data_IF_951715384532
#
_entry.id   IF_951715384532
#
_cell.length_a   1.000
_cell.length_b   1.000
_cell.length_c   1.000
_cell.angle_alpha   90.00
_cell.angle_beta   90.00
_cell.angle_gamma   90.00
#
_symmetry.space_group_name_H-M   'P 1'
#
loop_
_entity.id
_entity.type
_entity.pdbx_description
1 polymer ?
2 non-polymer ?
3 water ?
#
# COMPACT_ATOMS: atom_id res chain seq x y z
N UNK A 2 18.01 11.66 12.56
CA UNK A 2 16.78 11.81 11.77
C UNK A 2 16.38 10.47 11.15
N UNK A 3 15.10 10.34 10.79
CA UNK A 3 14.56 9.09 10.29
C UNK A 3 15.03 8.85 8.86
N UNK A 4 15.75 7.74 8.64
CA UNK A 4 16.16 7.37 7.29
C UNK A 4 14.96 6.88 6.49
N UNK A 5 14.85 7.36 5.24
CA UNK A 5 13.85 6.88 4.30
C UNK A 5 14.61 6.30 3.11
N UNK A 6 14.48 5.00 2.90
CA UNK A 6 15.19 4.35 1.79
C UNK A 6 14.55 4.73 0.47
N UNK A 7 15.37 4.90 -0.56
CA UNK A 7 14.86 5.17 -1.90
C UNK A 7 14.31 3.89 -2.53
N UNK A 8 13.25 4.05 -3.32
CA UNK A 8 12.53 2.89 -3.84
C UNK A 8 13.41 2.09 -4.80
N UNK A 9 14.20 2.75 -5.63
CA UNK A 9 15.02 2.01 -6.58
C UNK A 9 16.13 1.23 -5.87
N UNK A 10 16.71 1.81 -4.81
CA UNK A 10 17.71 1.07 -4.04
C UNK A 10 17.10 -0.11 -3.30
N UNK A 11 15.92 0.07 -2.71
CA UNK A 11 15.27 -1.02 -1.99
C UNK A 11 14.91 -2.16 -2.93
N UNK A 12 14.30 -1.84 -4.05
CA UNK A 12 13.97 -2.86 -5.05
C UNK A 12 15.22 -3.63 -5.46
N UNK A 13 16.28 -2.90 -5.79
CA UNK A 13 17.51 -3.54 -6.23
C UNK A 13 18.07 -4.47 -5.15
N UNK A 14 18.15 -3.98 -3.91
CA UNK A 14 18.67 -4.81 -2.83
C UNK A 14 17.83 -6.06 -2.64
N UNK A 15 16.50 -5.92 -2.69
CA UNK A 15 15.62 -7.07 -2.55
C UNK A 15 15.79 -8.04 -3.72
N UNK A 16 15.91 -7.56 -4.94
CA UNK A 16 16.15 -8.43 -6.07
C UNK A 16 17.44 -9.20 -5.98
N UNK A 17 18.47 -8.54 -5.51
CA UNK A 17 19.72 -9.21 -5.35
C UNK A 17 19.69 -10.25 -4.25
N UNK A 18 18.99 -9.98 -3.18
CA UNK A 18 18.88 -10.94 -2.09
C UNK A 18 18.13 -12.19 -2.51
N UNK A 19 17.12 -12.02 -3.34
CA UNK A 19 16.39 -13.15 -3.85
C UNK A 19 17.32 -13.95 -4.74
N UNK A 20 18.09 -13.26 -5.56
CA UNK A 20 19.01 -13.98 -6.43
C UNK A 20 20.01 -14.80 -5.62
N UNK A 21 20.52 -14.22 -4.53
CA UNK A 21 21.46 -14.94 -3.67
C UNK A 21 20.77 -15.96 -2.77
N UNK A 22 19.44 -16.01 -2.76
CA UNK A 22 18.71 -16.86 -1.84
C UNK A 22 19.11 -16.60 -0.39
N UNK A 23 19.25 -15.30 -0.06
CA UNK A 23 19.63 -14.88 1.29
C UNK A 23 18.91 -13.55 1.60
N UNK A 24 17.62 -13.65 1.88
CA UNK A 24 16.86 -12.46 2.22
C UNK A 24 17.36 -11.83 3.50
N UNK A 25 17.94 -12.62 4.40
CA UNK A 25 18.47 -12.07 5.65
C UNK A 25 19.57 -11.04 5.39
N UNK A 26 20.23 -11.09 4.23
CA UNK A 26 21.21 -10.07 3.91
C UNK A 26 20.59 -8.69 3.80
N UNK A 27 19.27 -8.61 3.61
CA UNK A 27 18.58 -7.33 3.42
C UNK A 27 17.44 -7.11 4.39
N UNK A 28 16.90 -8.16 5.03
CA UNK A 28 15.68 -8.10 5.81
C UNK A 28 15.92 -8.77 7.16
N UNK A 29 15.64 -8.06 8.26
CA UNK A 29 15.86 -8.60 9.58
C UNK A 29 14.68 -8.27 10.49
N UNK A 30 14.19 -9.29 11.19
CA UNK A 30 13.15 -9.13 12.20
C UNK A 30 13.79 -9.19 13.57
N UNK A 31 13.76 -8.06 14.29
CA UNK A 31 14.40 -7.94 15.60
C UNK A 31 13.48 -8.51 16.67
N UNK A 32 13.46 -9.84 16.75
CA UNK A 32 12.49 -10.52 17.62
C UNK A 32 12.61 -10.06 19.07
N UNK A 33 13.82 -10.07 19.62
CA UNK A 33 14.02 -9.75 21.02
C UNK A 33 14.22 -8.27 21.27
N UNK A 34 13.81 -7.42 20.34
CA UNK A 34 13.94 -5.97 20.50
C UNK A 34 15.39 -5.57 20.77
N UNK A 43 -0.43 -8.38 24.93
CA UNK A 43 -1.54 -8.91 24.13
C UNK A 43 -1.15 -8.95 22.65
N UNK A 44 -1.30 -7.82 21.98
CA UNK A 44 -0.87 -7.67 20.59
C UNK A 44 0.58 -7.20 20.59
N UNK A 45 1.44 -7.93 19.90
CA UNK A 45 2.88 -7.68 19.93
C UNK A 45 3.37 -7.09 18.61
N UNK A 46 4.47 -6.34 18.70
CA UNK A 46 5.04 -5.64 17.55
C UNK A 46 6.53 -5.87 17.52
N UNK A 47 7.06 -6.22 16.35
CA UNK A 47 8.49 -6.43 16.16
C UNK A 47 8.97 -5.51 15.03
N UNK A 48 10.13 -4.90 15.24
CA UNK A 48 10.65 -3.93 14.28
C UNK A 48 11.19 -4.61 13.03
N UNK A 49 10.90 -4.00 11.89
CA UNK A 49 11.37 -4.49 10.59
C UNK A 49 12.53 -3.60 10.16
N UNK A 50 13.73 -4.18 10.09
CA UNK A 50 14.90 -3.49 9.59
C UNK A 50 15.28 -4.03 8.23
N UNK A 51 15.75 -3.16 7.35
CA UNK A 51 16.35 -3.55 6.09
C UNK A 51 17.71 -2.89 6.00
N UNK A 52 18.62 -3.53 5.26
CA UNK A 52 19.95 -3.00 5.01
C UNK A 52 20.02 -2.73 3.51
N UNK A 53 20.25 -1.47 3.15
CA UNK A 53 20.24 -1.03 1.77
C UNK A 53 21.42 -0.10 1.57
N UNK A 54 22.31 -0.45 0.66
CA UNK A 54 23.48 0.37 0.36
C UNK A 54 24.22 0.77 1.63
N UNK A 55 24.38 -0.20 2.53
CA UNK A 55 25.14 0.02 3.75
C UNK A 55 24.31 0.31 4.97
N UNK A 56 23.25 1.10 4.83
CA UNK A 56 22.51 1.61 5.97
C UNK A 56 21.45 0.60 6.41
N UNK A 57 21.51 0.22 7.69
CA UNK A 57 20.46 -0.53 8.35
C UNK A 57 19.58 0.43 9.13
N UNK A 58 18.27 0.27 9.01
CA UNK A 58 17.32 1.12 9.73
C UNK A 58 15.93 0.55 9.56
N UNK A 59 14.99 0.95 10.41
CA UNK A 59 13.60 0.52 10.26
C UNK A 59 13.07 0.85 8.87
N UNK A 60 12.20 -0.02 8.37
CA UNK A 60 11.76 0.05 6.97
C UNK A 60 10.83 1.23 6.76
N UNK A 61 11.36 2.27 6.12
CA UNK A 61 10.60 3.40 5.60
C UNK A 61 11.12 3.66 4.20
N UNK A 62 10.22 3.84 3.24
CA UNK A 62 10.67 4.04 1.88
C UNK A 62 9.66 4.87 1.11
N UNK A 63 10.16 5.52 0.06
CA UNK A 63 9.36 6.38 -0.77
C UNK A 63 8.82 5.64 -1.99
N UNK A 64 7.80 6.22 -2.60
CA UNK A 64 7.18 5.66 -3.80
C UNK A 64 6.72 6.80 -4.69
N UNK A 65 6.62 6.51 -5.98
CA UNK A 65 6.32 7.54 -6.97
C UNK A 65 5.44 6.99 -8.08
N UNK A 66 4.51 7.83 -8.54
CA UNK A 66 3.69 7.55 -9.73
C UNK A 66 2.98 6.21 -9.63
N UNK A 67 2.33 5.97 -8.50
CA UNK A 67 1.54 4.76 -8.28
C UNK A 67 0.07 5.09 -8.43
N UNK A 68 -0.65 4.27 -9.19
CA UNK A 68 -2.04 4.53 -9.55
C UNK A 68 -2.95 3.78 -8.58
N UNK A 69 -3.67 4.52 -7.76
CA UNK A 69 -4.70 3.92 -6.92
C UNK A 69 -5.88 3.49 -7.78
N UNK A 70 -6.29 2.23 -7.63
CA UNK A 70 -7.47 1.70 -8.31
C UNK A 70 -8.37 1.08 -7.26
N UNK A 71 -9.63 1.47 -7.26
CA UNK A 71 -10.55 1.01 -6.24
C UNK A 71 -11.35 2.17 -5.69
N UNK A 72 -12.42 1.86 -4.97
CA UNK A 72 -13.29 2.86 -4.35
C UNK A 72 -13.22 2.70 -2.85
N UNK A 73 -12.80 3.75 -2.16
CA UNK A 73 -12.82 3.75 -0.69
C UNK A 73 -14.27 3.95 -0.26
N UNK A 74 -14.82 3.07 0.58
CA UNK A 74 -16.22 3.22 0.98
C UNK A 74 -16.38 4.39 1.92
N UNK A 75 -17.56 5.01 1.94
CA UNK A 75 -17.80 6.12 2.87
C UNK A 75 -17.86 5.63 4.30
N UNK A 76 -17.61 6.54 5.23
CA UNK A 76 -17.53 6.19 6.64
C UNK A 76 -18.81 6.46 7.42
N UNK A 77 -19.66 7.36 6.95
CA UNK A 77 -20.84 7.79 7.70
C UNK A 77 -22.12 7.26 7.05
N UNK A 78 -23.12 6.99 7.89
CA UNK A 78 -24.40 6.50 7.39
C UNK A 78 -25.10 7.53 6.52
N UNK A 79 -24.87 8.82 6.78
CA UNK A 79 -25.45 9.86 5.93
C UNK A 79 -24.97 9.72 4.49
N UNK A 80 -23.66 9.64 4.29
CA UNK A 80 -23.13 9.49 2.93
C UNK A 80 -23.56 8.16 2.32
N UNK A 81 -23.60 7.09 3.13
CA UNK A 81 -24.09 5.82 2.61
C UNK A 81 -25.49 5.99 2.03
N UNK A 82 -26.39 6.63 2.79
CA UNK A 82 -27.76 6.84 2.32
C UNK A 82 -27.77 7.69 1.06
N UNK A 83 -26.98 8.78 1.06
CA UNK A 83 -26.95 9.65 -0.10
C UNK A 83 -26.51 8.89 -1.34
N UNK A 84 -25.41 8.13 -1.25
CA UNK A 84 -24.91 7.41 -2.41
C UNK A 84 -25.88 6.33 -2.87
N UNK A 85 -26.59 5.68 -1.93
CA UNK A 85 -27.57 4.69 -2.35
C UNK A 85 -28.80 5.34 -2.97
N UNK A 86 -29.13 6.56 -2.59
CA UNK A 86 -30.26 7.25 -3.21
C UNK A 86 -29.93 7.62 -4.66
N UNK A 87 -28.69 7.97 -4.95
CA UNK A 87 -28.33 8.37 -6.31
C UNK A 87 -28.05 7.20 -7.24
N UNK A 88 -27.90 6.00 -6.70
CA UNK A 88 -27.57 4.81 -7.50
C UNK A 88 -28.42 3.64 -7.01
N UNK A 89 -29.74 3.68 -7.22
CA UNK A 89 -30.60 2.61 -6.69
C UNK A 89 -30.21 1.22 -7.16
N UNK A 90 -29.42 1.11 -8.23
CA UNK A 90 -29.08 -0.19 -8.79
C UNK A 90 -28.07 -0.95 -7.94
N UNK A 91 -27.37 -0.26 -7.04
CA UNK A 91 -26.27 -0.84 -6.30
C UNK A 91 -26.45 -0.57 -4.82
N UNK A 92 -25.65 -1.27 -4.02
CA UNK A 92 -25.67 -1.13 -2.57
C UNK A 92 -24.28 -0.72 -2.11
N UNK A 93 -24.20 0.44 -1.48
CA UNK A 93 -22.97 0.92 -0.89
C UNK A 93 -23.04 0.65 0.61
N UNK A 94 -21.93 0.20 1.17
CA UNK A 94 -21.87 -0.16 2.58
C UNK A 94 -20.87 0.73 3.30
N UNK A 95 -21.12 0.95 4.58
CA UNK A 95 -20.25 1.80 5.38
C UNK A 95 -18.89 1.15 5.58
N UNK A 96 -17.84 1.97 5.48
CA UNK A 96 -16.49 1.49 5.73
C UNK A 96 -16.35 1.07 7.19
N UNK A 97 -15.77 -0.11 7.43
CA UNK A 97 -15.51 -0.56 8.78
C UNK A 97 -14.04 -0.49 9.19
N UNK A 98 -13.12 -0.41 8.23
CA UNK A 98 -11.69 -0.35 8.47
C UNK A 98 -11.14 1.01 8.04
N UNK A 99 -9.87 1.23 8.33
CA UNK A 99 -9.21 2.43 7.84
C UNK A 99 -9.22 2.43 6.31
N UNK A 100 -9.34 3.60 5.69
CA UNK A 100 -9.24 3.65 4.23
C UNK A 100 -7.87 3.19 3.76
N UNK A 101 -7.83 2.65 2.55
CA UNK A 101 -6.63 2.05 2.00
C UNK A 101 -6.39 2.53 0.58
N UNK A 102 -5.14 2.82 0.27
CA UNK A 102 -4.69 2.90 -1.11
C UNK A 102 -4.51 1.48 -1.65
N UNK A 103 -4.97 1.24 -2.87
CA UNK A 103 -4.83 -0.08 -3.49
C UNK A 103 -4.05 0.06 -4.78
N UNK A 104 -2.97 -0.71 -4.87
CA UNK A 104 -2.06 -0.63 -6.01
C UNK A 104 -1.93 -2.01 -6.64
N UNK A 105 -2.17 -2.09 -7.93
CA UNK A 105 -2.15 -3.34 -8.67
C UNK A 105 -0.77 -3.60 -9.27
N UNK A 106 -0.55 -4.87 -9.63
CA UNK A 106 0.71 -5.24 -10.24
C UNK A 106 0.97 -4.46 -11.51
N UNK A 107 -0.08 -4.24 -12.31
CA UNK A 107 0.00 -3.48 -13.55
C UNK A 107 -0.85 -2.23 -13.44
N UNK A 108 -0.40 -1.15 -14.09
CA UNK A 108 -1.14 0.10 -14.08
C UNK A 108 -2.33 0.08 -15.03
N UNK A 109 -2.39 -0.86 -15.96
CA UNK A 109 -3.55 -1.07 -16.79
C UNK A 109 -3.98 -2.52 -16.66
N UNK A 110 -5.23 -2.77 -17.00
CA UNK A 110 -5.78 -4.12 -16.86
C UNK A 110 -5.20 -5.05 -17.91
N UNK A 111 -4.75 -6.25 -17.55
CA UNK A 111 -4.51 -7.27 -18.57
C UNK A 111 -5.75 -7.45 -19.42
N UNK A 112 -5.60 -7.78 -20.70
CA UNK A 112 -6.78 -8.00 -21.54
C UNK A 112 -7.61 -9.15 -21.00
N UNK A 113 -8.91 -8.90 -20.80
CA UNK A 113 -9.80 -9.87 -20.17
C UNK A 113 -10.86 -10.37 -21.14
N UNK A 114 -11.27 -11.63 -20.96
CA UNK A 114 -12.38 -12.19 -21.71
C UNK A 114 -13.69 -11.55 -21.25
N UNK A 115 -14.79 -11.94 -21.90
CA UNK A 115 -16.08 -11.32 -21.62
C UNK A 115 -16.57 -11.60 -20.21
N UNK A 116 -16.11 -12.68 -19.58
CA UNK A 116 -16.48 -12.94 -18.20
C UNK A 116 -15.94 -11.89 -17.24
N UNK A 117 -15.09 -10.98 -17.71
CA UNK A 117 -14.50 -9.99 -16.84
C UNK A 117 -13.57 -10.54 -15.79
N UNK A 118 -13.08 -11.78 -15.97
CA UNK A 118 -12.27 -12.44 -14.96
C UNK A 118 -11.09 -13.23 -15.51
N UNK A 119 -11.16 -13.76 -16.72
CA UNK A 119 -10.08 -14.56 -17.30
C UNK A 119 -9.23 -13.69 -18.23
N UNK A 120 -7.91 -13.82 -18.11
CA UNK A 120 -6.99 -13.11 -18.99
C UNK A 120 -7.00 -13.75 -20.37
N UNK A 121 -7.04 -12.91 -21.40
CA UNK A 121 -7.02 -13.40 -22.77
C UNK A 121 -5.70 -14.08 -23.09
N UNK A 122 -5.75 -15.02 -24.04
CA UNK A 122 -4.57 -15.70 -24.56
C UNK A 122 -4.42 -15.37 -26.04
N UNK A 123 -3.17 -15.31 -26.50
CA UNK A 123 -2.90 -14.95 -27.88
C UNK A 123 -2.94 -16.19 -28.76
N UNK A 124 -2.58 -16.02 -30.03
CA UNK A 124 -2.69 -17.10 -31.01
C UNK A 124 -2.02 -18.38 -30.50
N UNK A 125 -0.84 -18.24 -29.89
CA UNK A 125 -0.06 -19.37 -29.39
C UNK A 125 -0.63 -19.97 -28.11
N UNK A 126 -1.70 -19.42 -27.56
CA UNK A 126 -2.21 -19.87 -26.28
C UNK A 126 -1.48 -19.29 -25.08
N UNK A 127 -0.95 -18.07 -25.22
CA UNK A 127 -0.17 -17.43 -24.16
C UNK A 127 -1.03 -16.37 -23.46
N UNK A 128 -1.16 -16.49 -22.14
CA UNK A 128 -1.83 -15.46 -21.36
C UNK A 128 -1.18 -14.11 -21.61
N UNK A 129 -1.98 -13.14 -22.04
CA UNK A 129 -1.46 -11.84 -22.46
C UNK A 129 -1.39 -10.91 -21.25
N UNK A 130 -0.20 -10.42 -20.94
CA UNK A 130 -0.05 -9.47 -19.87
C UNK A 130 0.55 -8.18 -20.39
N UNK A 131 0.27 -7.04 -19.75
CA UNK A 131 0.85 -5.77 -20.20
C UNK A 131 2.38 -5.82 -20.14
N UNK A 132 3.01 -4.87 -20.82
CA UNK A 132 4.45 -4.77 -20.83
C UNK A 132 5.02 -4.33 -19.48
N UNK A 133 6.36 -4.44 -19.38
CA UNK A 133 7.02 -4.11 -18.12
C UNK A 133 6.90 -2.63 -17.78
N UNK A 134 6.77 -1.77 -18.80
CA UNK A 134 6.61 -0.34 -18.55
C UNK A 134 5.32 -0.03 -17.80
N UNK A 135 4.39 -0.98 -17.74
CA UNK A 135 3.17 -0.83 -16.96
C UNK A 135 3.23 -1.46 -15.59
N UNK A 136 4.36 -2.09 -15.24
CA UNK A 136 4.46 -2.72 -13.93
C UNK A 136 4.70 -1.67 -12.86
N UNK A 137 3.88 -1.70 -11.81
CA UNK A 137 4.10 -0.82 -10.67
C UNK A 137 5.37 -1.22 -9.94
N UNK A 138 6.25 -0.28 -9.70
CA UNK A 138 7.46 -0.56 -8.94
C UNK A 138 7.20 -0.78 -7.49
N UNK A 139 6.24 -0.08 -6.92
CA UNK A 139 5.85 -0.33 -5.54
C UNK A 139 5.34 -1.75 -5.36
N UNK A 140 4.53 -2.25 -6.30
CA UNK A 140 4.08 -3.63 -6.20
C UNK A 140 5.27 -4.59 -6.27
N UNK A 141 6.23 -4.31 -7.15
CA UNK A 141 7.42 -5.16 -7.22
C UNK A 141 8.12 -5.22 -5.87
N UNK A 142 8.18 -4.10 -5.15
CA UNK A 142 8.85 -4.10 -3.85
C UNK A 142 8.05 -4.91 -2.85
N UNK A 143 6.75 -4.65 -2.77
CA UNK A 143 5.91 -5.37 -1.82
C UNK A 143 5.96 -6.88 -2.06
N UNK A 144 5.95 -7.30 -3.33
CA UNK A 144 6.12 -8.72 -3.62
C UNK A 144 7.31 -9.28 -2.89
N UNK A 145 8.46 -8.59 -3.01
CA UNK A 145 9.70 -9.11 -2.45
C UNK A 145 9.73 -8.94 -0.94
N UNK A 146 9.13 -7.88 -0.42
CA UNK A 146 8.97 -7.76 1.03
C UNK A 146 8.18 -8.93 1.59
N UNK A 147 7.14 -9.37 0.87
CA UNK A 147 6.32 -10.47 1.35
C UNK A 147 7.14 -11.76 1.45
N UNK A 148 7.99 -12.03 0.45
CA UNK A 148 8.84 -13.22 0.51
C UNK A 148 9.93 -13.07 1.57
N UNK A 149 10.54 -11.89 1.66
CA UNK A 149 11.49 -11.65 2.74
C UNK A 149 10.80 -11.82 4.09
N UNK A 150 9.53 -11.39 4.19
CA UNK A 150 8.78 -11.52 5.43
C UNK A 150 8.49 -12.98 5.74
N UNK A 151 8.06 -13.75 4.74
CA UNK A 151 7.77 -15.16 4.96
C UNK A 151 9.05 -15.94 5.26
N UNK A 152 10.15 -15.63 4.57
CA UNK A 152 11.41 -16.29 4.87
C UNK A 152 11.85 -15.99 6.29
N UNK A 153 11.68 -14.74 6.74
CA UNK A 153 12.08 -14.40 8.11
C UNK A 153 11.22 -15.09 9.15
N UNK A 154 9.94 -15.32 8.86
CA UNK A 154 9.06 -15.95 9.84
C UNK A 154 9.39 -17.43 9.98
N UNK A 155 9.62 -18.11 8.86
CA UNK A 155 9.98 -19.52 8.93
C UNK A 155 11.36 -19.72 9.57
N UNK A 156 12.17 -18.67 9.65
CA UNK A 156 13.47 -18.75 10.30
C UNK A 156 13.44 -18.21 11.73
N UNK A 157 12.28 -17.83 12.24
CA UNK A 157 12.19 -17.22 13.54
C UNK A 157 11.88 -18.21 14.64
N UNK A 158 11.47 -17.70 15.80
CA UNK A 158 11.16 -18.59 16.94
C UNK A 158 10.06 -19.58 16.58
N UNK A 159 10.05 -20.70 17.29
CA UNK A 159 9.11 -21.76 16.97
C UNK A 159 7.66 -21.32 17.17
N UNK A 160 7.41 -20.51 18.20
CA UNK A 160 6.05 -20.05 18.45
C UNK A 160 5.51 -19.24 17.29
N UNK A 161 6.39 -18.59 16.52
CA UNK A 161 5.96 -17.80 15.39
C UNK A 161 5.90 -18.60 14.09
N UNK A 162 6.80 -19.57 13.93
CA UNK A 162 6.79 -20.39 12.72
C UNK A 162 5.48 -21.16 12.55
N UNK A 163 4.71 -21.33 13.62
CA UNK A 163 3.45 -22.05 13.55
C UNK A 163 2.25 -21.16 13.29
N UNK A 164 2.37 -19.85 13.50
CA UNK A 164 1.23 -18.98 13.44
C UNK A 164 0.83 -18.67 12.00
N UNK A 165 -0.43 -18.27 11.84
CA UNK A 165 -0.93 -17.86 10.54
C UNK A 165 -0.19 -16.61 10.06
N UNK A 166 0.33 -16.66 8.84
CA UNK A 166 1.03 -15.54 8.23
C UNK A 166 0.07 -14.86 7.27
N UNK A 167 -0.29 -13.62 7.57
CA UNK A 167 -1.18 -12.86 6.70
C UNK A 167 -0.40 -12.29 5.53
N UNK A 168 -0.97 -12.40 4.34
CA UNK A 168 -0.30 -11.98 3.12
C UNK A 168 -0.47 -10.48 2.90
N UNK A 169 0.53 -9.89 2.25
CA UNK A 169 0.46 -8.48 1.91
C UNK A 169 -0.32 -8.23 0.62
N UNK A 170 -0.31 -9.19 -0.30
CA UNK A 170 -0.89 -9.01 -1.63
C UNK A 170 -2.04 -9.98 -1.81
N UNK A 171 -3.18 -9.46 -2.23
CA UNK A 171 -4.32 -10.31 -2.58
C UNK A 171 -4.10 -10.84 -3.99
N UNK A 172 -3.94 -12.16 -4.11
CA UNK A 172 -3.70 -12.78 -5.39
C UNK A 172 -4.90 -13.56 -5.84
N UNK A 173 -5.88 -13.68 -4.97
CA UNK A 173 -7.04 -14.45 -5.29
C UNK A 173 -8.31 -13.78 -4.84
N UNK A 174 -9.42 -14.51 -4.85
CA UNK A 174 -10.72 -13.94 -4.50
C UNK A 174 -11.22 -14.41 -3.15
N UNK A 185 -8.57 -16.24 -8.32
CA UNK A 185 -7.34 -16.07 -9.09
C UNK A 185 -7.37 -14.70 -9.78
N UNK A 186 -6.79 -13.69 -9.13
CA UNK A 186 -6.90 -12.35 -9.69
C UNK A 186 -6.09 -12.09 -10.94
N UNK A 187 -6.72 -11.43 -11.90
CA UNK A 187 -5.97 -11.03 -13.08
C UNK A 187 -4.88 -10.00 -12.72
N UNK A 188 -5.20 -9.02 -11.89
CA UNK A 188 -4.26 -7.97 -11.50
C UNK A 188 -4.19 -7.96 -9.97
N UNK A 189 -3.20 -8.63 -9.38
CA UNK A 189 -3.13 -8.69 -7.90
C UNK A 189 -3.03 -7.31 -7.27
N UNK A 190 -3.49 -7.22 -6.01
CA UNK A 190 -3.65 -5.94 -5.32
C UNK A 190 -2.78 -5.92 -4.06
N UNK A 191 -2.13 -4.77 -3.82
CA UNK A 191 -1.45 -4.47 -2.57
C UNK A 191 -2.09 -3.24 -1.96
N UNK A 192 -2.33 -3.29 -0.64
CA UNK A 192 -3.08 -2.26 0.06
C UNK A 192 -2.18 -1.49 1.02
N UNK A 193 -2.27 -0.15 0.96
CA UNK A 193 -1.55 0.74 1.85
C UNK A 193 -2.56 1.44 2.74
N UNK A 194 -2.43 1.23 4.05
CA UNK A 194 -3.38 1.74 5.03
C UNK A 194 -3.14 3.22 5.30
N UNK A 195 -4.20 4.03 5.17
CA UNK A 195 -4.18 5.42 5.60
C UNK A 195 -4.72 5.43 7.04
N UNK A 196 -3.82 5.53 8.00
CA UNK A 196 -4.19 5.39 9.40
C UNK A 196 -4.92 6.63 9.92
N UNK A 197 -5.97 6.39 10.70
CA UNK A 197 -6.69 7.42 11.42
C UNK A 197 -6.46 7.14 12.90
N UNK A 198 -5.82 8.07 13.61
CA UNK A 198 -5.54 7.78 15.01
C UNK A 198 -6.85 7.48 15.72
N UNK A 199 -7.03 6.25 16.21
CA UNK A 199 -8.32 5.88 16.80
C UNK A 199 -8.65 6.59 18.11
N UNK A 200 -7.66 7.19 18.77
CA UNK A 200 -7.91 7.96 19.99
C UNK A 200 -8.23 9.41 19.72
N UNK A 201 -8.14 9.87 18.48
CA UNK A 201 -8.42 11.25 18.12
C UNK A 201 -9.35 11.42 16.94
N UNK A 202 -9.46 10.44 16.04
CA UNK A 202 -10.28 10.54 14.85
C UNK A 202 -9.69 11.52 13.83
N UNK A 203 -8.37 11.73 13.88
CA UNK A 203 -7.68 12.62 12.96
C UNK A 203 -6.78 11.80 12.06
N UNK A 204 -6.87 12.06 10.76
CA UNK A 204 -6.01 11.40 9.78
C UNK A 204 -4.56 11.67 10.11
N UNK A 205 -3.75 10.60 10.18
CA UNK A 205 -2.37 10.74 10.62
C UNK A 205 -1.48 11.30 9.51
N UNK A 206 -1.48 10.71 8.32
CA UNK A 206 -0.55 11.18 7.29
C UNK A 206 -0.93 12.55 6.75
N UNK A 207 0.08 13.41 6.58
CA UNK A 207 -0.11 14.63 5.82
C UNK A 207 -0.46 14.25 4.39
N UNK A 208 -1.41 14.98 3.80
CA UNK A 208 -1.88 14.70 2.45
C UNK A 208 -1.88 15.99 1.64
N UNK A 209 -1.12 16.00 0.55
CA UNK A 209 -0.93 17.18 -0.28
C UNK A 209 -1.55 16.97 -1.66
N UNK A 210 -1.84 18.08 -2.32
CA UNK A 210 -2.47 18.10 -3.64
C UNK A 210 -1.40 18.40 -4.68
N UNK A 211 -1.05 17.40 -5.48
CA UNK A 211 -0.03 17.57 -6.50
C UNK A 211 -0.42 18.59 -7.56
N UNK A 212 -1.71 18.86 -7.73
CA UNK A 212 -2.13 19.84 -8.72
C UNK A 212 -2.04 21.27 -8.20
N UNK A 213 -1.64 21.46 -6.94
CA UNK A 213 -1.58 22.78 -6.33
C UNK A 213 -0.14 23.06 -5.88
N UNK A 214 0.78 23.21 -6.81
CA UNK A 214 2.15 23.56 -6.44
C UNK A 214 2.19 24.96 -5.85
N UNK A 215 3.13 25.16 -4.93
CA UNK A 215 3.24 26.44 -4.24
C UNK A 215 4.70 26.68 -3.91
N UNK A 216 5.19 27.87 -4.24
CA UNK A 216 6.56 28.26 -3.93
C UNK A 216 6.63 28.81 -2.51
N UNK A 217 7.53 28.26 -1.70
CA UNK A 217 7.72 28.72 -0.33
C UNK A 217 8.85 29.73 -0.23
N UNK A 218 8.92 30.39 0.93
CA UNK A 218 9.93 31.43 1.15
C UNK A 218 11.34 30.87 1.01
N UNK A 219 11.57 29.63 1.44
CA UNK A 219 12.91 29.08 1.36
C UNK A 219 13.35 28.78 -0.08
N UNK A 220 12.59 29.20 -1.09
CA UNK A 220 12.90 28.95 -2.47
C UNK A 220 12.37 27.64 -3.01
N UNK A 221 12.13 26.66 -2.14
CA UNK A 221 11.61 25.38 -2.58
C UNK A 221 10.14 25.51 -2.98
N UNK A 222 9.69 24.58 -3.81
CA UNK A 222 8.29 24.50 -4.24
C UNK A 222 7.66 23.25 -3.64
N UNK A 223 6.55 23.43 -2.92
CA UNK A 223 5.83 22.28 -2.40
C UNK A 223 4.41 22.22 -2.95
N UNK A 224 3.50 21.59 -2.22
CA UNK A 224 2.11 21.48 -2.64
C UNK A 224 1.20 21.85 -1.47
N UNK A 225 0.07 22.45 -1.80
CA UNK A 225 -0.92 22.74 -0.79
C UNK A 225 -1.51 21.45 -0.24
N UNK A 226 -2.19 21.57 0.89
CA UNK A 226 -2.84 20.43 1.50
C UNK A 226 -4.04 19.99 0.66
N UNK A 227 -4.25 18.68 0.60
CA UNK A 227 -5.41 18.14 -0.12
C UNK A 227 -6.68 18.50 0.63
N UNK A 228 -7.59 19.20 -0.04
CA UNK A 228 -8.82 19.69 0.58
C UNK A 228 -9.99 19.38 -0.34
N UNK A 229 -11.19 19.35 0.23
CA UNK A 229 -12.40 19.12 -0.55
C UNK A 229 -12.95 20.46 -1.05
N UNK A 230 -14.13 20.42 -1.67
CA UNK A 230 -14.71 21.63 -2.26
C UNK A 230 -14.89 22.73 -1.24
N UNK A 231 -15.35 22.38 -0.03
CA UNK A 231 -15.63 23.36 1.01
C UNK A 231 -14.40 23.80 1.78
N UNK A 232 -13.20 23.45 1.30
CA UNK A 232 -11.97 23.83 1.96
C UNK A 232 -11.65 23.05 3.21
N UNK A 233 -12.26 21.88 3.41
CA UNK A 233 -11.98 21.02 4.56
C UNK A 233 -10.86 20.06 4.19
N UNK A 234 -9.81 20.05 5.00
CA UNK A 234 -8.73 19.09 4.77
C UNK A 234 -9.26 17.67 4.81
N UNK A 235 -8.54 16.78 4.13
CA UNK A 235 -8.93 15.37 4.14
C UNK A 235 -9.08 14.87 5.57
N UNK A 236 -10.23 14.25 5.86
CA UNK A 236 -10.45 13.61 7.14
C UNK A 236 -11.16 12.28 6.90
N UNK A 237 -11.38 11.47 7.93
CA UNK A 237 -12.05 10.19 7.73
C UNK A 237 -13.41 10.30 7.06
N UNK A 238 -14.08 11.45 7.15
CA UNK A 238 -15.42 11.56 6.62
C UNK A 238 -15.47 11.97 5.16
N UNK A 239 -14.47 12.69 4.67
CA UNK A 239 -14.45 13.10 3.28
C UNK A 239 -13.40 12.38 2.45
N UNK A 240 -12.65 11.44 3.04
CA UNK A 240 -11.53 10.84 2.34
C UNK A 240 -11.97 10.08 1.10
N UNK A 241 -13.16 9.47 1.14
CA UNK A 241 -13.66 8.74 -0.03
C UNK A 241 -13.94 9.67 -1.20
N UNK A 242 -14.19 10.96 -0.97
CA UNK A 242 -14.39 11.87 -2.07
C UNK A 242 -13.07 12.39 -2.63
N UNK A 243 -12.03 12.42 -1.81
CA UNK A 243 -10.77 13.07 -2.18
C UNK A 243 -9.77 12.12 -2.81
N UNK A 244 -9.76 10.87 -2.39
CA UNK A 244 -8.90 9.86 -2.99
C UNK A 244 -9.80 8.93 -3.79
N UNK A 245 -9.82 9.11 -5.11
CA UNK A 245 -10.72 8.36 -5.96
C UNK A 245 -9.92 7.50 -6.93
N UNK A 246 -10.64 6.61 -7.60
CA UNK A 246 -10.00 5.61 -8.46
C UNK A 246 -9.20 6.27 -9.57
N UNK A 247 -8.00 5.74 -9.82
CA UNK A 247 -7.11 6.19 -10.88
C UNK A 247 -6.38 7.49 -10.54
N UNK A 248 -6.50 7.99 -9.31
CA UNK A 248 -5.62 9.06 -8.87
C UNK A 248 -4.18 8.55 -8.73
N UNK A 249 -3.23 9.46 -8.88
CA UNK A 249 -1.81 9.15 -8.89
C UNK A 249 -1.19 9.62 -7.58
N UNK A 250 -0.34 8.77 -7.00
CA UNK A 250 0.19 9.01 -5.66
C UNK A 250 1.71 8.89 -5.63
N UNK A 251 2.35 9.85 -4.99
CA UNK A 251 3.70 9.70 -4.46
C UNK A 251 3.62 9.78 -2.95
N UNK A 252 4.67 9.35 -2.28
CA UNK A 252 4.74 9.53 -0.84
C UNK A 252 5.80 8.67 -0.21
N UNK A 253 5.60 8.42 1.08
CA UNK A 253 6.49 7.60 1.89
C UNK A 253 5.64 6.55 2.60
N UNK A 254 6.12 5.30 2.61
CA UNK A 254 5.41 4.20 3.24
C UNK A 254 6.13 3.84 4.52
N UNK A 255 5.35 3.62 5.57
CA UNK A 255 5.84 3.18 6.87
C UNK A 255 5.61 1.67 6.96
N UNK A 256 6.70 0.91 7.04
CA UNK A 256 6.66 -0.54 7.17
C UNK A 256 7.64 -1.00 8.25
N UNK A 257 7.67 -0.29 9.35
CA UNK A 257 8.66 -0.53 10.38
C UNK A 257 8.41 -1.60 11.36
N UNK A 258 7.33 -2.31 11.22
CA UNK A 258 6.98 -3.26 12.25
C UNK A 258 6.07 -4.34 11.69
N UNK A 259 6.11 -5.51 12.32
CA UNK A 259 5.16 -6.57 12.05
C UNK A 259 4.32 -6.76 13.32
N UNK A 260 3.09 -7.19 13.15
CA UNK A 260 2.13 -7.30 14.24
C UNK A 260 1.76 -8.76 14.45
N UNK A 261 2.01 -9.26 15.66
CA UNK A 261 1.69 -10.64 16.03
C UNK A 261 0.45 -10.59 16.91
N UNK A 262 -0.72 -10.80 16.31
CA UNK A 262 -1.99 -10.82 17.02
C UNK A 262 -2.57 -12.23 17.01
N UNK A 263 -3.78 -12.36 17.55
CA UNK A 263 -4.47 -13.65 17.56
C UNK A 263 -4.82 -14.10 16.15
N UNK A 264 -5.01 -13.14 15.22
CA UNK A 264 -5.32 -13.47 13.83
C UNK A 264 -4.10 -13.96 13.06
N UNK A 265 -2.90 -13.83 13.61
CA UNK A 265 -1.67 -14.27 13.00
C UNK A 265 -0.67 -13.13 12.92
N UNK A 266 0.36 -13.33 12.11
CA UNK A 266 1.45 -12.36 11.95
C UNK A 266 1.20 -11.55 10.69
N UNK A 267 1.05 -10.24 10.85
CA UNK A 267 0.85 -9.34 9.72
C UNK A 267 2.03 -8.38 9.58
N UNK A 268 2.19 -7.87 8.37
CA UNK A 268 3.26 -6.95 8.01
C UNK A 268 2.57 -5.71 7.43
N UNK A 269 2.03 -4.85 8.29
CA UNK A 269 1.20 -3.74 7.80
C UNK A 269 2.00 -2.70 7.03
N UNK A 270 1.43 -2.23 5.93
CA UNK A 270 1.97 -1.12 5.18
C UNK A 270 1.07 0.10 5.39
N UNK A 271 1.66 1.20 5.83
CA UNK A 271 0.91 2.41 6.10
C UNK A 271 1.55 3.57 5.35
N UNK A 272 0.71 4.53 4.98
CA UNK A 272 1.15 5.74 4.34
C UNK A 272 1.64 6.72 5.39
N UNK A 273 2.93 7.04 5.38
CA UNK A 273 3.48 8.05 6.27
C UNK A 273 3.13 9.46 5.80
N UNK A 274 3.10 9.65 4.48
CA UNK A 274 2.88 10.95 3.88
C UNK A 274 2.49 10.70 2.43
N UNK A 275 1.53 11.46 1.95
CA UNK A 275 1.03 11.27 0.60
C UNK A 275 0.99 12.56 -0.18
N UNK A 276 1.19 12.44 -1.49
CA UNK A 276 1.01 13.51 -2.44
C UNK A 276 0.09 12.97 -3.52
N UNK A 277 -1.11 13.52 -3.63
CA UNK A 277 -2.19 12.98 -4.43
C UNK A 277 -2.40 13.86 -5.66
N UNK A 278 -2.53 13.23 -6.81
CA UNK A 278 -2.85 13.90 -8.08
C UNK A 278 -4.10 13.26 -8.63
N UNK A 279 -5.21 14.00 -8.64
CA UNK A 279 -6.45 13.50 -9.21
C UNK A 279 -6.82 14.31 -10.44
#
# INVERSE_FOLDING_TARGET
>A
MTTHIFHADDLLQALQQAKAEKNFSSVFSLDWDKLRTAKRNTTVKYVTVNVIVKGKKAPLMFNFQNEKHVGTIPPSTDEEVIRMNAENPKFLVKKRDRDPCLQFNKYKISPPLEDDGLTVKKNEQGEEIYPGDEEKSKLFQIIELLEEAFEDAVQKGPEAMKTKHVIKLIQRKISNSAVKNADKPLPNPIARIRIKINPATSILTPILLDKNKPITLQNGKTSFEELKDEDGVKANPDNIHKLIESHSIHDGIINARSICISNMGISFPLCLEMGVVKV
#
